data_IF_940822480354
#
_entry.id   IF_940822480354
#
_cell.length_a   1.000
_cell.length_b   1.000
_cell.length_c   1.000
_cell.angle_alpha   90.00
_cell.angle_beta   90.00
_cell.angle_gamma   90.00
#
_symmetry.space_group_name_H-M   'P 1'
#
loop_
_entity.id
_entity.type
_entity.pdbx_description
1 polymer ?
#
# COMPACT_ATOMS: atom_id res chain seq x y z
N UNK A 1 -3.75 -30.18 -54.17
CA UNK A 1 -2.67 -31.27 -53.45
C UNK A 1 -2.25 -30.20 -52.77
N UNK A 2 -2.21 -30.22 -51.70
CA UNK A 2 -0.77 -28.77 -50.87
C UNK A 2 -0.60 -27.48 -50.25
N UNK A 3 -1.49 -26.75 -50.05
CA UNK A 3 -1.54 -27.17 -48.11
C UNK A 3 -0.99 -27.29 -47.67
N UNK A 4 0.26 -26.66 -47.39
CA UNK A 4 1.47 -26.46 -46.42
C UNK A 4 2.37 -25.47 -46.44
N UNK A 5 2.37 -24.64 -45.98
CA UNK A 5 3.63 -23.17 -45.42
C UNK A 5 3.59 -21.64 -46.26
N UNK A 6 2.82 -21.31 -46.57
CA UNK A 6 2.69 -19.56 -46.18
C UNK A 6 3.14 -19.30 -44.94
N UNK A 7 4.11 -18.86 -44.60
CA UNK A 7 4.66 -18.34 -43.93
C UNK A 7 6.10 -17.62 -44.26
N UNK A 8 5.74 -16.55 -44.67
CA UNK A 8 6.91 -15.37 -44.84
C UNK A 8 7.58 -15.02 -45.98
N UNK A 9 6.95 -15.07 -47.18
CA UNK A 9 6.79 -14.15 -48.06
C UNK A 9 6.21 -12.91 -47.48
N UNK A 10 5.91 -11.35 -47.51
CA UNK A 10 5.59 -10.34 -47.40
C UNK A 10 6.21 -9.29 -46.31
N UNK A 11 7.83 -9.17 -47.14
CA UNK A 11 7.46 -7.56 -47.47
C UNK A 11 7.60 -6.67 -45.80
N UNK A 12 9.09 -6.61 -45.70
CA UNK A 12 10.09 -5.60 -45.42
C UNK A 12 9.37 -4.18 -46.43
N UNK A 13 8.96 -3.61 -45.34
CA UNK A 13 8.61 -1.85 -45.47
C UNK A 13 7.07 -1.84 -44.92
N UNK A 14 6.83 -0.78 -43.93
CA UNK A 14 6.58 -0.03 -43.86
C UNK A 14 5.94 0.83 -42.32
N UNK A 15 6.70 1.90 -42.04
CA UNK A 15 6.41 2.66 -40.88
C UNK A 15 4.99 3.09 -41.59
N UNK A 16 4.29 2.92 -39.93
CA UNK A 16 3.15 3.33 -39.92
C UNK A 16 3.22 3.71 -38.82
N UNK A 17 2.30 5.77 -38.65
CA UNK A 17 2.05 6.26 -37.58
C UNK A 17 0.98 5.66 -36.79
N UNK A 18 0.87 5.59 -35.50
CA UNK A 18 -0.48 5.48 -34.23
C UNK A 18 0.09 7.28 -34.31
N UNK A 19 -0.93 7.99 -34.58
CA UNK A 19 -1.13 8.99 -33.44
C UNK A 19 -2.32 8.64 -32.94
N UNK A 20 -2.85 9.00 -31.52
CA UNK A 20 -4.14 8.61 -30.84
C UNK A 20 -4.05 8.35 -29.06
N UNK A 21 -3.65 9.43 -28.35
CA UNK A 21 -4.48 9.54 -27.24
C UNK A 21 -3.94 8.99 -26.18
N UNK A 22 -3.26 9.59 -25.28
CA UNK A 22 -3.57 9.14 -23.67
C UNK A 22 -2.29 8.60 -23.22
N UNK A 23 -1.63 8.70 -22.75
CA UNK A 23 -0.79 8.13 -21.59
C UNK A 23 -0.78 9.09 -20.36
N UNK A 24 -1.59 8.85 -19.23
CA UNK A 24 -1.82 9.41 -18.67
C UNK A 24 -0.39 9.16 -17.70
N UNK A 25 -0.71 10.02 -16.88
CA UNK A 25 0.60 10.54 -15.87
C UNK A 25 1.38 9.49 -15.02
N UNK A 26 2.54 9.34 -15.11
CA UNK A 26 3.58 8.34 -14.59
C UNK A 26 3.45 9.47 -13.04
N UNK A 27 2.57 9.69 -12.34
CA UNK A 27 2.95 10.52 -10.84
C UNK A 27 3.97 8.88 -10.43
N UNK A 28 5.49 9.76 -10.94
CA UNK A 28 6.46 9.23 -9.98
C UNK A 28 6.17 9.97 -8.47
N UNK A 29 5.59 8.67 -7.63
CA UNK A 29 5.13 9.30 -6.39
C UNK A 29 5.95 9.33 -5.35
N UNK A 30 6.96 10.13 -5.72
CA UNK A 30 8.36 10.72 -4.64
C UNK A 30 7.77 12.25 -4.65
N UNK A 31 7.95 12.25 -2.84
CA UNK A 31 7.35 13.18 -2.42
C UNK A 31 8.96 14.20 -2.54
N UNK A 32 8.39 15.11 -2.51
CA UNK A 32 9.97 15.85 -2.66
C UNK A 32 10.89 15.74 -1.39
N UNK A 33 11.91 15.38 -1.57
CA UNK A 33 13.04 15.91 -0.55
C UNK A 33 12.74 17.23 0.51
N UNK A 34 12.06 16.59 1.60
CA UNK A 34 11.45 17.91 2.44
C UNK A 34 9.82 18.05 2.75
N UNK A 35 9.33 16.89 2.28
CA UNK A 35 7.86 16.54 2.75
C UNK A 35 7.63 15.02 3.27
N UNK A 36 8.53 14.56 4.31
CA UNK A 36 8.57 13.70 5.19
C UNK A 36 7.82 14.43 5.91
N UNK A 37 6.43 13.37 6.33
CA UNK A 37 5.39 13.85 7.71
C UNK A 37 6.11 13.89 8.61
N UNK A 38 5.95 14.99 9.45
CA UNK A 38 6.55 14.96 10.18
C UNK A 38 6.41 14.44 11.75
N UNK A 39 7.57 12.79 11.51
CA UNK A 39 7.27 12.00 12.70
C UNK A 39 7.44 12.25 13.36
N UNK A 40 6.55 13.16 14.87
CA UNK A 40 6.49 13.11 15.75
C UNK A 40 6.90 12.11 16.63
N UNK A 41 8.27 11.75 17.29
CA UNK A 41 8.28 10.61 17.72
C UNK A 41 8.24 10.18 19.10
N UNK A 42 6.80 9.99 18.95
CA UNK A 42 5.94 9.40 20.65
C UNK A 42 6.15 8.30 21.02
N UNK A 43 6.86 8.48 21.89
CA UNK A 43 7.46 7.58 23.04
C UNK A 43 6.15 6.81 23.32
N UNK A 44 5.45 5.30 22.83
CA UNK A 44 4.91 4.91 23.29
C UNK A 44 5.28 3.54 24.31
N UNK A 45 4.42 2.88 25.10
CA UNK A 45 4.44 2.49 26.40
C UNK A 45 3.94 1.31 26.28
N UNK A 46 4.22 0.18 26.90
CA UNK A 46 2.93 -1.12 26.80
C UNK A 46 2.76 -1.11 28.08
N UNK A 47 1.94 0.08 28.49
CA UNK A 47 0.91 0.15 29.36
C UNK A 47 -0.27 -0.37 29.29
N UNK A 48 -1.20 -1.17 29.57
CA UNK A 48 -2.06 -1.81 29.63
C UNK A 48 -3.29 -0.96 29.45
N UNK A 49 -3.41 -0.17 28.74
CA UNK A 49 -5.02 0.90 28.70
C UNK A 49 -5.73 0.39 27.80
N UNK A 50 -7.25 0.44 28.31
CA UNK A 50 -8.04 0.48 27.16
C UNK A 50 -8.34 1.26 25.79
N UNK A 51 -8.90 0.93 24.80
CA UNK A 51 -8.73 1.49 23.65
C UNK A 51 -9.75 3.27 23.81
N UNK A 52 -10.54 3.04 24.84
CA UNK A 52 -11.55 4.33 24.42
C UNK A 52 -9.96 5.51 25.44
N UNK A 53 -8.74 5.04 26.17
CA UNK A 53 -7.58 5.96 26.61
C UNK A 53 -6.86 6.37 25.30
N UNK A 54 -6.68 5.48 24.38
CA UNK A 54 -5.80 5.30 23.22
C UNK A 54 -6.10 6.65 22.04
N UNK A 55 -5.23 7.40 22.02
CA UNK A 55 -5.46 8.37 21.66
C UNK A 55 -5.04 8.10 19.69
N UNK A 56 -4.51 7.31 19.59
CA UNK A 56 -3.79 7.18 17.74
C UNK A 56 -3.77 5.60 17.58
N UNK A 57 -3.93 5.80 16.23
CA UNK A 57 -4.27 4.34 15.61
C UNK A 57 -2.24 3.65 15.84
N UNK A 58 -1.50 3.94 15.38
CA UNK A 58 -0.07 4.11 15.98
C UNK A 58 0.26 3.63 17.31
N UNK A 59 -0.51 4.61 18.69
CA UNK A 59 -0.57 3.52 19.59
C UNK A 59 -1.07 2.48 20.05
N UNK A 60 -1.95 2.26 19.63
CA UNK A 60 -2.83 0.81 19.36
C UNK A 60 -2.02 -0.19 18.96
N UNK A 61 -1.34 0.21 17.43
CA UNK A 61 -0.64 -1.08 16.62
C UNK A 61 0.71 -1.14 17.24
N UNK A 62 1.35 0.06 17.96
CA UNK A 62 2.34 -0.64 18.96
C UNK A 62 2.03 -1.50 19.98
N UNK A 63 1.04 -1.42 20.90
CA UNK A 63 0.84 -2.03 22.22
C UNK A 63 0.52 -3.50 21.16
N UNK A 64 0.04 -3.22 20.26
CA UNK A 64 -0.67 -5.10 19.51
C UNK A 64 0.77 -5.85 18.78
N UNK A 65 1.74 -5.49 18.56
CA UNK A 65 3.07 -5.57 17.98
C UNK A 65 3.53 -5.66 18.42
N UNK A 66 4.48 -4.51 19.26
CA UNK A 66 5.38 -4.38 20.02
C UNK A 66 5.79 -5.27 21.84
N UNK A 67 4.02 -5.02 21.98
CA UNK A 67 3.71 -5.61 23.30
C UNK A 67 3.12 -6.50 23.58
N UNK A 68 2.51 -7.03 22.61
CA UNK A 68 2.07 -8.67 22.38
C UNK A 68 0.58 -8.26 22.62
N UNK A 69 -0.17 -7.35 23.33
CA UNK A 69 -1.44 -7.12 23.82
C UNK A 69 -2.69 -7.45 22.59
N UNK A 70 -2.76 -8.52 22.48
CA UNK A 70 -3.69 -9.40 21.71
C UNK A 70 -5.33 -9.07 22.27
N UNK A 71 -5.46 -8.33 23.18
CA UNK A 71 -6.91 -8.05 23.53
C UNK A 71 -7.18 -6.66 22.63
N UNK A 72 -6.43 -5.71 22.34
CA UNK A 72 -6.95 -4.73 21.37
C UNK A 72 -7.18 -5.55 20.15
N UNK A 73 -6.97 -6.48 19.57
CA UNK A 73 -7.80 -6.93 18.06
C UNK A 73 -7.95 -8.30 18.37
N UNK A 74 -9.36 -8.49 19.27
CA UNK A 74 -10.25 -9.51 19.95
C UNK A 74 -10.58 -10.51 18.64
N UNK A 75 -10.59 -10.38 17.30
CA UNK A 75 -11.35 -10.63 16.33
C UNK A 75 -9.75 -11.22 15.27
N UNK A 76 -8.55 -11.01 15.70
CA UNK A 76 -7.29 -11.11 15.15
C UNK A 76 -7.39 -11.08 13.72
N UNK A 77 -7.94 -9.86 13.66
CA UNK A 77 -8.16 -9.30 11.88
C UNK A 77 -6.90 -8.64 11.65
N UNK A 78 -5.97 -8.26 12.63
CA UNK A 78 -4.78 -7.24 12.60
C UNK A 78 -5.22 -6.20 12.67
N UNK A 79 -6.72 -5.50 12.78
CA UNK A 79 -7.01 -4.71 13.59
C UNK A 79 -7.13 -4.10 14.43
N UNK A 80 -5.94 -3.48 15.49
CA UNK A 80 -6.39 -3.16 16.65
C UNK A 80 -7.35 -1.91 17.23
N UNK A 81 -8.49 -2.11 18.12
CA UNK A 81 -9.14 -0.83 18.58
C UNK A 81 -9.69 -0.29 17.29
N UNK A 82 -10.61 -0.86 16.51
CA UNK A 82 -11.61 -0.24 15.11
C UNK A 82 -12.21 1.49 15.72
N UNK A 83 -12.27 1.50 17.18
CA UNK A 83 -12.63 3.17 17.00
C UNK A 83 -11.84 4.21 16.60
N UNK A 84 -10.33 3.42 16.69
CA UNK A 84 -9.70 4.40 16.43
C UNK A 84 -8.77 3.94 15.02
N UNK A 85 -8.70 2.82 14.77
CA UNK A 85 -8.23 1.94 13.62
C UNK A 85 -9.11 1.84 12.62
N UNK A 86 -8.95 2.13 11.04
CA UNK A 86 -9.85 1.54 9.96
C UNK A 86 -9.31 0.92 9.21
N UNK A 87 -7.92 0.32 9.67
CA UNK A 87 -7.30 -0.34 8.63
C UNK A 87 -6.10 -1.47 9.56
N UNK A 88 -5.74 -2.25 9.28
CA UNK A 88 -4.70 -3.30 9.58
C UNK A 88 -3.57 -3.19 9.97
N UNK A 89 -2.94 -3.18 10.83
CA UNK A 89 -1.31 -1.92 11.26
C UNK A 89 -0.16 -2.88 10.77
N UNK A 90 0.61 -1.80 10.68
CA UNK A 90 1.60 -1.40 9.42
C UNK A 90 2.56 -2.78 9.89
N UNK A 91 2.75 -3.96 9.10
CA UNK A 91 3.89 -5.15 9.56
C UNK A 91 5.42 -4.70 9.00
#
# INVERSE_FOLDING_TARGET
>A
MRVFLTVAFIVFSQASLAADLGFSARQDGTPPPGTEPFRMATSFTCANVSCKKLSSCEEACYKLIQCGQSIRDRDNDGIPCENLCSRPCPR
#
